data_IF_490476656890
#
_entry.id   IF_490476656890
#
_cell.length_a   1.000
_cell.length_b   1.000
_cell.length_c   1.000
_cell.angle_alpha   90.00
_cell.angle_beta   90.00
_cell.angle_gamma   90.00
#
_symmetry.space_group_name_H-M   'P 1'
#
loop_
_entity.id
_entity.type
_entity.pdbx_description
1 polymer ?
#
# COMPACT_ATOMS: atom_id res chain seq x y z
N UNK A 1 -3.74 17.64 -8.14
CA UNK A 1 -3.72 18.21 -6.41
C UNK A 1 -3.72 19.68 -5.90
N UNK A 2 -2.88 20.19 -6.62
CA UNK A 2 -2.59 21.90 -6.30
C UNK A 2 -3.92 22.90 -6.65
N UNK A 3 -4.13 22.25 -7.53
CA UNK A 3 -5.37 22.67 -8.61
C UNK A 3 -7.16 22.95 -8.06
N UNK A 4 -7.27 21.63 -7.57
CA UNK A 4 -8.21 21.46 -6.52
C UNK A 4 -8.03 21.73 -5.17
N UNK A 5 -7.06 21.89 -4.41
CA UNK A 5 -7.05 22.75 -3.10
C UNK A 5 -7.03 24.05 -2.70
N UNK A 6 -6.57 24.94 -4.31
CA UNK A 6 -6.91 25.89 -4.04
C UNK A 6 -8.32 26.34 -4.49
N UNK A 7 -9.06 25.44 -5.53
CA UNK A 7 -10.10 26.06 -5.94
C UNK A 7 -11.11 25.99 -4.60
N UNK A 8 -10.75 24.64 -3.96
CA UNK A 8 -11.34 24.27 -2.66
C UNK A 8 -11.07 25.26 -1.57
N UNK A 9 -10.38 25.98 -1.37
CA UNK A 9 -9.97 27.10 -0.29
C UNK A 9 -10.60 28.43 -0.97
N UNK A 10 -10.66 28.72 -2.27
CA UNK A 10 -11.41 29.68 -2.68
C UNK A 10 -12.74 29.80 -2.14
N UNK A 11 -13.73 28.42 -2.33
CA UNK A 11 -14.76 27.99 -2.13
C UNK A 11 -15.22 28.37 -0.44
N UNK A 12 -14.17 28.23 0.03
CA UNK A 12 -14.27 28.48 1.87
C UNK A 12 -13.97 29.75 2.46
N UNK A 13 -13.55 30.68 1.64
CA UNK A 13 -12.91 31.77 1.49
C UNK A 13 -13.18 32.47 2.56
N UNK A 14 -14.68 32.74 2.79
CA UNK A 14 -14.98 33.78 3.92
C UNK A 14 -15.45 32.99 4.74
N UNK A 15 -15.73 31.73 5.22
CA UNK A 15 -15.86 30.68 6.46
C UNK A 15 -14.48 31.32 7.47
N UNK A 16 -13.01 31.32 6.48
CA UNK A 16 -11.92 31.63 7.01
C UNK A 16 -11.17 32.56 7.48
N UNK A 17 -12.22 33.64 6.69
CA UNK A 17 -12.10 35.03 6.66
C UNK A 17 -12.41 35.64 7.81
N UNK A 18 -13.68 34.43 8.39
CA UNK A 18 -14.59 34.66 9.66
C UNK A 18 -14.39 34.45 10.99
N UNK A 19 -13.21 33.24 10.89
CA UNK A 19 -12.67 32.60 12.19
C UNK A 19 -11.28 32.77 12.10
N UNK A 20 -11.04 33.48 13.39
CA UNK A 20 -9.53 34.23 13.52
C UNK A 20 -8.78 32.53 14.04
N UNK A 21 -8.81 31.46 13.95
CA UNK A 21 -8.24 30.64 14.17
C UNK A 21 -8.04 29.59 12.99
N UNK A 22 -9.23 29.42 11.90
CA UNK A 22 -8.80 28.82 10.96
C UNK A 22 -8.35 29.29 9.49
N UNK A 23 -7.15 28.71 9.58
CA UNK A 23 -6.12 28.91 8.80
C UNK A 23 -6.25 28.32 7.72
N UNK A 24 -5.99 29.40 6.00
CA UNK A 24 -6.25 27.80 4.76
C UNK A 24 -4.67 27.81 4.25
N UNK A 25 -3.62 28.15 5.04
CA UNK A 25 -2.19 27.75 4.86
C UNK A 25 -1.58 27.35 6.05
N UNK A 26 -1.07 26.14 5.89
CA UNK A 26 0.03 25.97 7.58
C UNK A 26 1.26 25.96 6.72
N UNK A 27 2.18 26.17 7.75
CA UNK A 27 3.84 26.32 7.73
C UNK A 27 4.27 25.07 8.40
N UNK A 28 4.65 24.04 8.55
CA UNK A 28 5.05 23.08 9.40
C UNK A 28 6.53 23.13 9.39
N UNK A 29 7.32 23.86 8.67
CA UNK A 29 8.71 24.00 8.64
C UNK A 29 9.58 22.74 8.45
N UNK A 30 9.15 21.72 7.58
CA UNK A 30 9.47 20.69 7.33
C UNK A 30 9.76 20.92 5.73
N UNK A 31 11.42 21.03 5.70
CA UNK A 31 12.08 21.35 4.62
C UNK A 31 11.51 19.83 3.45
N UNK A 32 11.83 18.47 3.88
CA UNK A 32 12.23 17.50 3.22
C UNK A 32 10.57 16.49 3.64
N UNK A 33 10.16 16.38 4.40
CA UNK A 33 9.54 15.41 5.32
C UNK A 33 8.16 15.28 4.53
N UNK A 34 7.37 14.97 5.70
CA UNK A 34 5.75 14.79 5.43
C UNK A 34 4.99 15.87 5.41
N UNK A 35 5.57 16.87 6.42
CA UNK A 35 4.93 17.29 6.59
C UNK A 35 4.46 18.99 5.62
N UNK A 36 5.40 18.74 4.29
CA UNK A 36 5.36 19.18 3.09
C UNK A 36 3.95 19.03 2.09
N UNK A 37 3.95 16.92 2.36
CA UNK A 37 2.62 16.79 1.75
C UNK A 37 1.37 16.89 2.10
N UNK A 38 1.67 16.83 3.60
CA UNK A 38 0.12 17.59 4.59
C UNK A 38 -0.31 18.85 3.78
N UNK A 39 1.10 20.04 4.02
CA UNK A 39 0.80 20.80 3.02
C UNK A 39 -0.17 21.23 2.46
N UNK A 40 0.45 20.60 1.18
CA UNK A 40 0.05 20.40 0.20
C UNK A 40 -1.38 20.26 -0.03
N UNK A 41 -1.90 19.09 0.42
CA UNK A 41 -2.99 18.27 0.79
C UNK A 41 -4.19 18.98 1.68
N UNK A 42 -3.88 20.02 2.65
CA UNK A 42 -4.42 20.51 3.27
C UNK A 42 -5.42 21.96 2.85
N UNK A 43 -6.92 21.77 3.12
CA UNK A 43 -7.74 22.85 2.40
C UNK A 43 -7.68 23.71 3.37
N UNK A 44 -8.09 23.65 5.08
CA UNK A 44 -7.94 24.23 6.18
C UNK A 44 -7.71 23.72 7.21
N UNK A 45 -6.85 24.33 8.25
CA UNK A 45 -6.95 23.67 10.12
C UNK A 45 -7.09 24.73 10.99
N UNK A 46 -7.30 24.51 12.21
CA UNK A 46 -7.38 25.31 12.78
C UNK A 46 -5.75 25.25 13.62
N UNK A 47 -5.15 26.76 14.09
CA UNK A 47 -3.97 27.16 14.79
C UNK A 47 -4.14 27.53 16.20
N UNK A 48 -3.32 26.60 16.96
CA UNK A 48 -3.12 26.81 18.00
C UNK A 48 -1.52 27.42 18.58
N UNK A 49 -1.50 28.10 19.49
CA UNK A 49 -0.39 28.44 19.66
C UNK A 49 0.05 27.19 20.66
N UNK A 50 1.71 26.90 20.73
CA UNK A 50 2.16 26.18 21.64
C UNK A 50 1.94 26.40 22.94
N UNK A 51 1.99 27.79 23.52
CA UNK A 51 1.37 27.83 24.69
C UNK A 51 0.19 28.35 25.46
N UNK A 52 -0.81 27.94 24.34
CA UNK A 52 -2.01 28.42 24.51
C UNK A 52 -3.10 27.34 24.02
N UNK A 53 -2.97 25.99 24.34
CA UNK A 53 -3.72 24.77 24.49
C UNK A 53 -5.11 24.71 24.87
N UNK A 54 -6.23 24.68 23.49
CA UNK A 54 -7.38 24.98 24.09
C UNK A 54 -7.70 23.90 25.16
N UNK A 55 -9.10 24.19 25.87
CA UNK A 55 -9.85 23.56 26.50
C UNK A 55 -10.47 22.77 25.65
N UNK A 56 -11.44 21.48 26.09
CA UNK A 56 -12.08 20.20 25.14
C UNK A 56 -13.53 21.02 24.99
N UNK A 57 -14.07 21.94 25.43
CA UNK A 57 -14.96 22.33 25.19
C UNK A 57 -14.57 23.59 23.54
N UNK A 58 -14.02 24.21 23.61
CA UNK A 58 -13.12 24.80 22.52
C UNK A 58 -13.22 24.10 21.86
N UNK A 59 -11.99 22.79 21.82
CA UNK A 59 -11.71 21.71 21.16
C UNK A 59 -13.05 21.25 20.30
N UNK A 60 -14.26 21.03 20.91
CA UNK A 60 -15.29 20.35 20.29
C UNK A 60 -16.10 21.53 19.25
N UNK A 61 -16.21 22.41 19.84
CA UNK A 61 -16.78 24.13 19.17
C UNK A 61 -16.20 24.08 17.59
N UNK A 62 -14.56 24.24 17.46
CA UNK A 62 -13.96 24.53 16.39
C UNK A 62 -14.04 22.99 15.70
N UNK A 63 -14.35 22.07 16.39
CA UNK A 63 -14.54 20.47 15.20
C UNK A 63 -15.99 20.81 14.09
N UNK A 64 -16.84 20.69 15.40
CA UNK A 64 -18.08 20.75 15.06
C UNK A 64 -18.21 22.32 14.05
N UNK A 65 -17.81 23.23 14.51
CA UNK A 65 -17.41 24.31 12.86
C UNK A 65 -16.96 23.94 11.73
N UNK A 66 -16.46 22.87 11.92
CA UNK A 66 -15.86 22.21 10.44
C UNK A 66 -17.06 21.37 9.29
N UNK A 67 -17.79 20.97 10.51
CA UNK A 67 -18.70 20.28 9.29
C UNK A 67 -19.10 20.84 8.27
N UNK A 68 -20.28 22.12 8.94
CA UNK A 68 -20.51 23.03 7.39
C UNK A 68 -19.66 22.81 6.41
N UNK A 69 -17.94 23.37 6.65
CA UNK A 69 -16.98 23.71 5.51
C UNK A 69 -16.85 22.36 4.76
N UNK A 70 -16.96 20.81 5.70
CA UNK A 70 -16.99 19.37 5.03
C UNK A 70 -18.21 19.73 4.20
N UNK A 71 -19.70 19.63 3.88
CA UNK A 71 -20.95 19.52 3.49
C UNK A 71 -20.44 20.39 2.69
N UNK A 72 -20.54 21.69 2.67
CA UNK A 72 -19.99 22.24 1.20
C UNK A 72 -18.85 22.09 -0.18
N UNK A 73 -17.20 21.41 0.79
CA UNK A 73 -16.63 20.77 -0.53
C UNK A 73 -17.35 19.32 -0.88
N UNK A 74 -18.14 18.73 -0.30
CA UNK A 74 -19.06 17.30 -0.79
C UNK A 74 -19.49 17.98 -2.01
N UNK A 75 -20.55 18.75 -1.18
CA UNK A 75 -21.67 19.24 -2.52
C UNK A 75 -20.54 19.53 -3.75
N UNK A 76 -20.18 20.45 -3.89
CA UNK A 76 -19.15 21.01 -4.86
C UNK A 76 -18.04 19.62 -5.61
N UNK A 77 -17.92 18.68 -4.85
CA UNK A 77 -17.57 17.77 -5.73
C UNK A 77 -18.19 16.66 -6.25
N UNK A 78 -19.59 16.69 -5.79
CA UNK A 78 -20.74 16.66 -6.53
C UNK A 78 -21.02 17.04 -7.50
N UNK A 79 -21.33 18.79 -7.55
CA UNK A 79 -21.62 19.03 -8.46
C UNK A 79 -20.48 19.65 -9.65
N UNK A 80 -19.51 19.25 -9.68
CA UNK A 80 -18.24 19.72 -10.13
C UNK A 80 -17.91 17.76 -10.80
N UNK A 81 -18.96 17.24 -10.74
CA UNK A 81 -19.12 15.88 -11.22
C UNK A 81 -20.47 15.91 -11.79
N UNK A 82 -20.65 16.88 -12.87
CA UNK A 82 -22.12 16.94 -13.36
C UNK A 82 -21.36 16.29 -15.11
N UNK A 83 -20.93 15.32 -14.70
CA UNK A 83 -20.34 14.57 -15.89
C UNK A 83 -21.43 14.40 -17.43
N UNK A 84 -21.14 14.49 -18.63
CA UNK A 84 -22.44 14.19 -19.38
C UNK A 84 -22.76 13.28 -19.35
N UNK A 85 -24.08 12.68 -20.12
CA UNK A 85 -25.24 11.87 -19.72
C UNK A 85 -24.19 10.18 -19.71
N UNK A 86 -23.85 10.03 -19.10
CA UNK A 86 -22.76 8.88 -19.37
C UNK A 86 -22.97 7.77 -20.41
N UNK A 87 -21.91 8.00 -21.14
CA UNK A 87 -21.67 7.23 -22.08
C UNK A 87 -21.62 5.35 -22.19
N UNK A 88 -22.54 4.62 -22.18
CA UNK A 88 -22.84 2.91 -21.87
C UNK A 88 -21.39 3.30 -20.75
N UNK A 89 -21.48 2.23 -19.89
CA UNK A 89 -20.62 1.59 -19.49
C UNK A 89 -19.16 1.27 -20.52
N UNK A 90 -18.16 2.20 -20.20
CA UNK A 90 -17.30 1.41 -21.19
C UNK A 90 -16.56 0.27 -20.65
N UNK A 91 -16.40 -0.73 -21.57
CA UNK A 91 -15.79 -1.53 -20.55
C UNK A 91 -14.74 -1.76 -19.56
N UNK A 92 -14.20 -2.05 -19.05
CA UNK A 92 -13.34 -1.56 -17.99
C UNK A 92 -11.98 -1.16 -19.19
N UNK A 93 -11.22 -0.02 -19.10
CA UNK A 93 -9.90 -0.17 -20.10
C UNK A 93 -9.24 -1.41 -20.33
N UNK A 94 -9.32 -1.95 -21.23
CA UNK A 94 -8.51 -2.97 -22.20
C UNK A 94 -6.75 -2.17 -21.01
N UNK A 95 -6.25 -3.32 -20.63
CA UNK A 95 -5.21 -3.19 -19.83
C UNK A 95 -4.55 -1.95 -20.13
N UNK A 96 -3.86 -1.13 -18.99
CA UNK A 96 -2.59 0.19 -19.11
C UNK A 96 -2.11 -0.19 -19.95
N UNK A 97 -1.58 0.17 -21.34
CA UNK A 97 -1.60 -0.11 -22.77
C UNK A 97 0.05 -0.07 -22.38
N UNK A 98 0.66 0.80 -21.76
CA UNK A 98 2.00 0.70 -21.56
C UNK A 98 2.15 0.77 -19.27
N UNK A 99 2.63 -0.22 -18.95
CA UNK A 99 2.75 -0.11 -17.64
C UNK A 99 4.26 0.04 -17.30
N UNK A 100 4.79 1.43 -17.48
CA UNK A 100 5.92 1.94 -17.74
C UNK A 100 5.92 2.81 -15.95
N UNK A 101 7.33 3.69 -15.92
CA UNK A 101 7.71 4.30 -14.71
C UNK A 101 6.86 5.31 -14.82
N UNK A 102 6.38 6.16 -16.02
CA UNK A 102 5.47 7.20 -15.80
C UNK A 102 4.28 6.61 -14.87
N UNK A 103 3.56 5.31 -15.85
CA UNK A 103 2.36 5.04 -15.13
C UNK A 103 2.47 4.94 -13.87
N UNK A 104 3.32 3.78 -13.09
CA UNK A 104 3.66 3.73 -11.84
C UNK A 104 3.36 5.16 -10.83
N UNK A 105 4.49 6.22 -11.43
CA UNK A 105 4.58 7.64 -11.04
C UNK A 105 3.03 8.01 -10.97
N UNK A 106 2.54 8.51 -11.90
CA UNK A 106 1.09 8.75 -11.88
C UNK A 106 -0.07 8.21 -10.86
N UNK A 107 0.04 6.77 -10.45
CA UNK A 107 -0.93 5.42 -9.81
C UNK A 107 -0.10 6.00 -8.28
N UNK A 108 1.24 5.95 -7.99
CA UNK A 108 1.45 6.27 -6.38
C UNK A 108 1.55 7.26 -6.03
N UNK A 109 2.01 8.33 -6.84
CA UNK A 109 2.37 9.61 -6.39
C UNK A 109 3.44 10.03 -5.50
N UNK A 110 4.24 9.29 -5.48
CA UNK A 110 5.21 8.81 -5.40
C UNK A 110 6.55 9.89 -6.08
N UNK A 111 7.54 10.40 -5.55
CA UNK A 111 8.50 11.19 -6.53
C UNK A 111 9.50 10.37 -7.13
N UNK A 112 10.02 10.87 -8.32
CA UNK A 112 10.72 9.70 -9.01
C UNK A 112 12.07 8.89 -8.51
N UNK A 113 12.91 9.76 -7.74
CA UNK A 113 13.95 9.39 -6.77
C UNK A 113 13.61 8.14 -6.18
N UNK A 114 12.57 8.54 -5.05
CA UNK A 114 12.22 7.47 -4.40
C UNK A 114 11.62 5.97 -5.01
N UNK A 115 10.98 6.05 -6.10
CA UNK A 115 10.60 5.18 -6.97
C UNK A 115 11.48 4.25 -7.77
N UNK A 116 12.32 5.32 -8.10
CA UNK A 116 14.02 4.26 -8.78
C UNK A 116 13.99 3.82 -7.92
N UNK A 117 14.66 4.61 -6.18
CA UNK A 117 15.35 3.95 -5.24
C UNK A 117 15.12 2.13 -4.87
N UNK A 118 13.45 1.80 -4.86
CA UNK A 118 12.60 0.87 -4.72
C UNK A 118 13.39 -0.40 -5.66
N UNK A 119 12.85 0.39 -6.96
CA UNK A 119 12.88 -0.47 -8.00
C UNK A 119 14.43 -0.95 -7.98
N UNK A 120 15.62 0.06 -7.96
CA UNK A 120 16.89 -0.69 -7.86
C UNK A 120 17.11 -1.50 -6.70
N UNK A 121 16.64 -1.32 -5.31
CA UNK A 121 16.24 -1.74 -4.53
C UNK A 121 16.03 -3.44 -4.65
N UNK A 122 15.08 -3.60 -5.37
CA UNK A 122 14.66 -4.65 -5.68
C UNK A 122 15.47 -5.86 -6.93
N UNK A 123 15.73 -4.94 -8.03
CA UNK A 123 16.10 -5.47 -8.79
C UNK A 123 17.59 -5.89 -8.79
N UNK A 124 18.32 -4.98 -8.27
CA UNK A 124 20.03 -4.93 -7.90
C UNK A 124 20.76 -5.28 -6.78
N UNK A 125 19.91 -5.25 -5.98
CA UNK A 125 20.46 -4.68 -4.13
C UNK A 125 20.02 -6.35 -3.51
N UNK A 126 18.49 -5.84 -3.15
CA UNK A 126 17.88 -7.11 -2.29
C UNK A 126 16.47 -7.10 -2.82
N UNK A 127 16.14 -8.46 -3.36
CA UNK A 127 14.73 -8.47 -3.74
C UNK A 127 13.47 -8.66 -2.41
N UNK A 128 13.51 -7.94 -1.94
CA UNK A 128 12.33 -7.36 -0.44
C UNK A 128 13.15 -5.92 -0.22
N UNK A 129 11.80 -5.39 0.19
CA UNK A 129 11.27 -4.20 0.37
C UNK A 129 9.90 -3.94 1.53
N UNK A 130 10.31 -3.18 2.22
CA UNK A 130 8.98 -3.32 3.60
C UNK A 130 8.97 -1.25 3.57
N UNK A 131 7.61 -1.36 2.69
CA UNK A 131 6.86 0.34 3.04
C UNK A 131 6.22 0.03 4.72
N UNK A 132 7.27 1.11 5.13
CA UNK A 132 7.00 1.96 6.25
C UNK A 132 6.15 3.11 5.94
N UNK A 133 5.24 3.13 7.15
CA UNK A 133 3.93 4.20 7.24
C UNK A 133 3.07 4.39 8.19
N UNK A 134 1.98 5.37 8.30
CA UNK A 134 1.14 5.58 9.14
C UNK A 134 -0.22 4.69 8.60
N UNK A 135 -1.30 4.04 9.41
CA UNK A 135 -2.16 3.21 8.50
C UNK A 135 -2.92 4.16 7.80
N UNK A 136 -3.82 4.17 6.59
CA UNK A 136 -4.72 4.84 5.81
C UNK A 136 -4.09 5.54 4.44
N UNK A 137 -2.23 5.14 4.87
CA UNK A 137 -1.14 5.94 3.50
C UNK A 137 -1.49 5.21 2.09
N UNK A 138 -1.98 4.65 1.44
CA UNK A 138 -2.02 3.72 0.28
C UNK A 138 -0.97 2.89 0.34
N UNK A 139 0.01 2.17 1.17
CA UNK A 139 0.88 1.26 0.99
C UNK A 139 0.56 -0.09 0.42
N UNK A 140 -0.46 -0.55 0.99
CA UNK A 140 -1.35 -1.83 -0.09
C UNK A 140 -1.30 -1.60 -1.21
N UNK A 141 -1.63 -0.36 -1.94
CA UNK A 141 -1.94 0.41 -2.67
C UNK A 141 -0.89 0.41 -3.73
N UNK A 142 0.22 1.02 -3.07
CA UNK A 142 1.20 1.08 -3.77
C UNK A 142 2.05 -0.01 -4.33
N UNK A 143 2.02 -0.60 -3.12
CA UNK A 143 2.70 -2.40 -3.00
C UNK A 143 1.96 -3.31 -4.31
N UNK A 144 1.06 -2.69 -4.54
CA UNK A 144 0.21 -3.33 -5.63
C UNK A 144 0.41 -3.17 -6.85
N UNK A 145 0.44 -2.07 -6.95
CA UNK A 145 0.70 -0.87 -8.34
C UNK A 145 2.02 -1.66 -8.65
N UNK A 146 3.27 -1.47 -7.89
CA UNK A 146 4.82 -1.75 -8.20
C UNK A 146 4.82 -3.10 -8.16
N UNK A 147 4.06 -4.43 -7.45
CA UNK A 147 3.89 -5.43 -8.19
C UNK A 147 3.54 -5.98 -9.64
N UNK A 148 2.51 -4.86 -9.88
CA UNK A 148 2.33 -4.82 -11.36
C UNK A 148 3.53 -4.77 -11.89
N UNK A 149 3.68 -3.15 -11.93
CA UNK A 149 5.04 -2.91 -12.87
C UNK A 149 5.93 -3.66 -12.85
N UNK A 150 6.48 -4.11 -11.80
CA UNK A 150 7.61 -5.21 -12.06
C UNK A 150 7.62 -6.95 -12.66
N UNK A 151 5.91 -6.90 -12.41
CA UNK A 151 5.49 -8.11 -13.27
C UNK A 151 5.09 -8.05 -14.79
N UNK A 152 5.24 -6.74 -15.21
CA UNK A 152 4.28 -6.43 -16.54
C UNK A 152 2.59 -6.92 -16.13
N UNK A 153 2.04 -6.74 -15.54
CA UNK A 153 0.43 -7.26 -14.86
C UNK A 153 0.76 -8.47 -15.31
N UNK A 154 1.88 -9.64 -15.47
CA UNK A 154 1.54 -10.94 -16.41
C UNK A 154 0.00 -11.58 -15.10
N UNK A 155 -0.95 -12.39 -15.46
CA UNK A 155 -1.85 -13.15 -14.91
C UNK A 155 -1.35 -13.84 -13.46
N UNK A 156 -1.14 -14.01 -12.21
CA UNK A 156 -0.24 -15.20 -11.71
C UNK A 156 0.49 -14.62 -11.17
N UNK A 157 1.86 -13.80 -12.05
CA UNK A 157 2.73 -13.19 -12.02
C UNK A 157 3.10 -12.45 -9.98
N UNK A 158 1.61 -12.04 -9.71
CA UNK A 158 1.64 -10.91 -8.41
C UNK A 158 0.57 -11.86 -7.51
N UNK A 159 1.11 -12.16 -6.28
CA UNK A 159 -0.11 -12.40 -5.49
C UNK A 159 -0.29 -11.53 -3.97
N UNK A 160 -1.21 -10.76 -3.44
CA UNK A 160 -1.36 -10.18 -2.45
C UNK A 160 -1.64 -11.35 -1.38
N UNK A 161 -1.23 -11.30 0.21
CA UNK A 161 -1.29 -12.21 1.00
C UNK A 161 -1.34 -10.64 1.98
N UNK A 162 -2.59 -11.18 3.29
CA UNK A 162 -2.68 -10.04 4.29
C UNK A 162 -2.58 -10.78 5.55
N UNK A 163 -1.55 -10.34 6.72
CA UNK A 163 -1.20 -10.90 7.32
C UNK A 163 -2.09 -10.77 8.74
N UNK A 164 -2.34 -11.81 9.61
CA UNK A 164 -3.68 -11.65 10.41
C UNK A 164 -3.23 -12.01 11.82
N UNK A 165 -3.31 -12.10 13.23
CA UNK A 165 -2.36 -12.73 14.58
C UNK A 165 -2.74 -14.52 14.68
N UNK A 166 -3.56 -14.79 13.61
CA UNK A 166 -3.38 -16.29 13.68
C UNK A 166 -2.93 -17.08 12.23
N UNK A 167 -2.53 -15.88 11.47
CA UNK A 167 -2.08 -16.28 10.33
C UNK A 167 -0.71 -17.27 10.75
N UNK A 168 -0.31 -18.09 10.11
CA UNK A 168 0.80 -19.20 10.17
C UNK A 168 1.74 -19.81 9.56
N UNK A 169 2.85 -20.70 9.94
CA UNK A 169 3.82 -21.39 8.99
C UNK A 169 3.43 -22.17 8.09
N UNK A 170 2.35 -22.78 8.80
CA UNK A 170 1.14 -23.51 7.88
C UNK A 170 0.27 -23.38 6.30
N UNK A 171 -0.09 -21.92 7.02
CA UNK A 171 -0.74 -20.99 5.47
C UNK A 171 0.73 -20.46 4.80
N UNK A 172 1.75 -19.72 5.19
CA UNK A 172 2.74 -19.34 4.36
C UNK A 172 3.65 -20.20 3.58
N UNK A 173 4.03 -21.08 4.38
CA UNK A 173 5.12 -22.33 3.96
C UNK A 173 4.46 -23.28 3.25
N UNK A 174 4.55 -24.07 4.06
CA UNK A 174 3.98 -25.11 4.23
C UNK A 174 3.07 -25.92 5.35
N UNK A 175 2.32 -26.51 5.13
CA UNK A 175 1.24 -27.61 6.25
C UNK A 175 0.19 -28.59 5.86
N UNK A 176 -0.03 -29.50 6.76
CA UNK A 176 -0.54 -30.76 6.74
C UNK A 176 -1.90 -30.48 6.49
N UNK A 177 -2.39 -30.76 5.48
CA UNK A 177 -4.24 -30.82 5.27
C UNK A 177 -4.61 -31.46 5.17
N UNK A 178 -5.72 -32.13 6.12
CA UNK A 178 -6.49 -33.82 5.51
C UNK A 178 -7.43 -33.57 4.15
N UNK A 179 -7.13 -34.62 3.47
CA UNK A 179 -7.67 -34.36 1.77
C UNK A 179 -8.43 -36.23 1.84
N UNK A 180 -9.34 -35.91 1.30
CA UNK A 180 -10.64 -36.94 0.83
C UNK A 180 -9.89 -37.64 -0.38
N UNK A 181 -9.69 -38.69 -0.16
CA UNK A 181 -9.00 -40.25 -1.01
C UNK A 181 -9.42 -41.56 -0.39
N UNK A 182 -10.46 -42.13 -1.54
CA UNK A 182 -11.16 -42.83 -1.71
C UNK A 182 -12.25 -43.29 -0.76
N UNK A 183 -12.73 -42.33 0.42
CA UNK A 183 -13.94 -42.61 1.00
C UNK A 183 -12.82 -42.39 2.60
N UNK A 184 -11.45 -42.38 2.56
CA UNK A 184 -10.77 -42.40 3.54
C UNK A 184 -9.81 -40.94 3.77
N UNK A 185 -9.83 -40.37 5.08
CA UNK A 185 -9.23 -38.97 5.38
C UNK A 185 -7.47 -39.20 5.17
N UNK A 186 -6.70 -38.95 4.37
CA UNK A 186 -5.50 -38.72 4.33
C UNK A 186 -4.78 -37.51 4.48
N UNK A 187 -3.50 -37.62 5.17
CA UNK A 187 -3.29 -36.02 5.13
C UNK A 187 -2.25 -35.93 3.72
N UNK A 188 -2.07 -34.66 3.36
CA UNK A 188 -1.72 -34.39 2.27
C UNK A 188 -0.34 -32.58 3.09
N UNK A 189 0.41 -32.90 2.12
CA UNK A 189 1.47 -31.34 1.93
C UNK A 189 0.94 -30.44 1.44
N UNK A 190 -0.18 -29.33 1.58
CA UNK A 190 -0.21 -28.10 1.13
C UNK A 190 0.67 -26.74 1.25
N UNK A 191 0.64 -26.61 -0.26
CA UNK A 191 2.36 -25.65 -0.24
C UNK A 191 1.36 -23.93 0.17
N UNK A 192 1.85 -23.28 1.27
CA UNK A 192 1.45 -21.99 1.36
C UNK A 192 2.08 -21.27 0.60
N UNK A 193 1.55 -19.75 0.75
CA UNK A 193 1.68 -18.64 -0.54
C UNK A 193 2.83 -18.49 -0.80
N UNK A 194 4.33 -18.60 -0.25
CA UNK A 194 5.24 -18.19 -0.53
C UNK A 194 6.20 -19.70 -1.32
N UNK A 195 5.17 -20.42 -0.95
CA UNK A 195 5.93 -21.53 -1.82
C UNK A 195 5.33 -21.69 -2.86
N UNK A 196 3.90 -21.45 -3.11
CA UNK A 196 3.72 -21.23 -4.32
C UNK A 196 4.11 -20.52 -5.28
N UNK A 197 4.55 -19.28 -5.04
CA UNK A 197 4.82 -18.27 -5.65
C UNK A 197 6.49 -18.45 -5.87
N UNK A 198 7.36 -18.84 -5.02
CA UNK A 198 8.77 -19.46 -5.25
C UNK A 198 8.37 -20.70 -6.21
N UNK A 199 7.61 -21.47 -6.31
CA UNK A 199 7.56 -22.43 -7.68
C UNK A 199 7.35 -21.99 -8.79
N UNK A 200 5.81 -20.99 -8.99
CA UNK A 200 5.96 -20.36 -10.03
C UNK A 200 7.07 -19.59 -10.60
N UNK A 201 7.60 -18.83 -9.64
CA UNK A 201 8.92 -17.91 -9.74
C UNK A 201 10.04 -18.81 -10.57
N UNK A 202 10.16 -20.07 -10.34
CA UNK A 202 11.57 -21.22 -10.60
C UNK A 202 11.02 -21.73 -12.30
N UNK A 203 9.48 -21.72 -12.29
CA UNK A 203 9.35 -21.92 -13.70
C UNK A 203 8.87 -21.26 -14.62
N UNK A 204 10.04 -19.58 -14.37
CA UNK A 204 8.86 -18.60 -15.43
C UNK A 204 10.63 -17.17 -15.35
N UNK A 205 10.74 -17.12 -16.43
CA UNK A 205 11.85 -16.16 -16.84
C UNK A 205 12.07 -14.80 -16.42
N UNK A 206 10.98 -14.39 -15.82
CA UNK A 206 10.18 -13.27 -15.56
C UNK A 206 10.34 -13.09 -13.91
N UNK A 207 9.68 -11.50 -13.55
CA UNK A 207 9.65 -11.28 -11.84
C UNK A 207 8.19 -12.10 -11.86
N UNK A 208 8.32 -12.10 -10.43
CA UNK A 208 7.16 -12.46 -9.58
C UNK A 208 7.33 -12.26 -8.44
N UNK A 209 6.00 -11.66 -8.42
CA UNK A 209 6.01 -10.30 -6.25
C UNK A 209 5.08 -11.13 -5.81
N UNK A 210 5.16 -11.41 -4.83
CA UNK A 210 4.76 -11.50 -3.61
C UNK A 210 4.74 -10.38 -2.54
N UNK A 211 3.15 -9.85 -2.10
CA UNK A 211 2.96 -8.86 -1.72
C UNK A 211 2.45 -9.29 -0.56
N UNK A 212 2.94 -8.65 0.97
CA UNK A 212 2.71 -8.93 2.46
C UNK A 212 2.23 -7.67 2.73
N UNK A 213 0.60 -7.67 2.95
CA UNK A 213 0.14 -6.69 3.75
C UNK A 213 -0.21 -6.88 5.10
N UNK A 214 0.10 -5.63 5.83
CA UNK A 214 0.07 -6.21 6.94
C UNK A 214 0.59 -6.67 8.56
N UNK A 215 2.29 -6.68 7.39
CA UNK A 215 3.21 -7.60 7.83
C UNK A 215 3.63 -7.72 9.34
N UNK A 216 2.87 -6.69 10.18
CA UNK A 216 3.42 -6.34 11.55
C UNK A 216 2.09 -7.15 11.87
N UNK A 217 0.99 -7.21 11.89
CA UNK A 217 0.03 -8.14 12.72
C UNK A 217 0.39 -9.66 12.70
N UNK A 218 0.67 -9.57 12.25
CA UNK A 218 1.53 -11.30 12.67
C UNK A 218 3.24 -11.00 13.08
N UNK A 219 2.96 -12.65 13.65
CA UNK A 219 4.34 -12.79 14.07
C UNK A 219 5.73 -13.43 13.04
N UNK A 220 5.76 -12.27 12.90
CA UNK A 220 7.05 -12.91 11.55
C UNK A 220 8.14 -14.16 11.79
N UNK A 221 8.60 -14.10 12.91
CA UNK A 221 9.53 -15.03 13.42
C UNK A 221 8.89 -16.58 13.05
N UNK A 222 7.73 -16.55 13.62
CA UNK A 222 6.40 -17.90 13.46
C UNK A 222 5.68 -18.28 12.40
N UNK A 223 5.62 -16.96 11.24
CA UNK A 223 5.04 -17.63 9.86
C UNK A 223 6.18 -17.65 9.17
N UNK A 224 7.43 -17.09 9.22
CA UNK A 224 8.68 -17.47 8.06
C UNK A 224 9.58 -18.82 8.59
N UNK A 225 9.89 -18.93 9.66
CA UNK A 225 9.95 -19.85 10.44
C UNK A 225 11.94 -20.21 9.55
N UNK A 226 11.85 -21.04 9.16
CA UNK A 226 13.91 -21.56 8.39
C UNK A 226 13.80 -20.02 7.08
N UNK A 227 12.46 -19.79 6.87
CA UNK A 227 12.97 -18.56 5.83
C UNK A 227 13.34 -17.54 5.44
N UNK A 228 13.45 -16.77 6.79
CA UNK A 228 14.08 -15.93 7.64
C UNK A 228 15.81 -15.94 7.31
N UNK A 229 15.89 -17.13 7.20
CA UNK A 229 17.64 -17.22 6.51
C UNK A 229 18.00 -17.14 5.26
N UNK A 230 16.38 -17.50 4.17
CA UNK A 230 16.54 -17.22 2.70
C UNK A 230 16.68 -15.45 2.44
N UNK A 231 15.88 -15.14 3.31
CA UNK A 231 15.69 -13.79 2.77
C UNK A 231 17.02 -12.75 2.84
N UNK A 232 18.01 -13.01 3.79
CA UNK A 232 19.63 -12.73 3.51
C UNK A 232 20.64 -13.70 2.85
N UNK A 233 20.29 -14.81 3.35
CA UNK A 233 21.16 -15.69 2.30
C UNK A 233 20.15 -16.47 0.93
N UNK A 234 19.73 -15.64 0.15
CA UNK A 234 19.34 -16.39 -1.29
C UNK A 234 19.25 -17.60 -1.79
N UNK A 235 21.38 -17.46 -1.56
CA UNK A 235 21.87 -18.65 -3.18
C UNK A 235 22.03 -20.02 -2.30
N UNK A 236 21.43 -19.23 -0.74
CA UNK A 236 21.99 -21.00 0.03
C UNK A 236 20.78 -22.01 0.24
N UNK A 237 20.78 -22.76 0.58
CA UNK A 237 19.48 -24.16 0.84
C UNK A 237 19.61 -24.66 2.29
N UNK A 238 18.20 -24.39 2.13
CA UNK A 238 17.85 -25.14 3.60
C UNK A 238 16.98 -25.76 3.96
N UNK A 239 16.38 -26.48 4.49
CA UNK A 239 15.11 -28.24 4.62
C UNK A 239 14.15 -27.29 5.69
N UNK A 240 13.26 -27.25 4.70
CA UNK A 240 12.27 -27.17 5.35
C UNK A 240 11.50 -28.46 6.26
N UNK A 241 10.43 -28.06 6.80
CA UNK A 241 9.68 -29.32 7.65
C UNK A 241 9.18 -30.06 7.02
N UNK A 242 8.58 -29.93 5.56
CA UNK A 242 8.25 -31.21 5.23
C UNK A 242 9.11 -30.91 4.21
N UNK A 243 9.76 -30.65 3.48
CA UNK A 243 10.89 -30.34 2.11
C UNK A 243 12.66 -30.55 2.18
N UNK A 244 13.06 -31.34 1.68
CA UNK A 244 14.76 -31.58 2.13
C UNK A 244 15.45 -30.25 1.59
N UNK A 245 15.41 -29.67 0.42
CA UNK A 245 15.88 -28.58 -0.21
C UNK A 245 15.34 -27.84 -0.59
N UNK A 246 15.08 -26.62 -0.02
CA UNK A 246 14.81 -25.36 -0.81
C UNK A 246 15.07 -24.18 -0.83
N UNK A 247 15.61 -23.35 -1.79
CA UNK A 247 16.14 -22.06 -1.90
C UNK A 247 14.95 -21.13 -2.23
N UNK A 248 14.97 -19.48 -2.32
CA UNK A 248 14.61 -18.89 -2.79
C UNK A 248 15.06 -17.94 -4.15
N UNK A 249 13.78 -18.31 -5.06
CA UNK A 249 14.06 -17.82 -6.24
C UNK A 249 14.62 -16.55 -6.83
N UNK A 250 15.72 -16.20 -7.61
CA UNK A 250 16.04 -14.54 -7.55
C UNK A 250 15.37 -14.15 -8.49
N UNK A 251 14.38 -14.05 -9.00
CA UNK A 251 13.45 -13.53 -9.88
C UNK A 251 12.07 -13.30 -9.11
N UNK A 252 12.23 -14.23 -7.65
CA UNK A 252 10.76 -13.63 -6.64
C UNK A 252 10.64 -12.55 -5.63
N UNK A 253 10.05 -11.52 -5.80
CA UNK A 253 10.62 -10.12 -5.50
C UNK A 253 9.60 -10.18 -3.94
N UNK A 254 9.68 -9.84 -2.59
CA UNK A 254 8.96 -9.94 -1.99
C UNK A 254 8.98 -8.23 -1.28
N UNK A 255 7.58 -7.36 -1.44
CA UNK A 255 7.11 -6.39 -0.77
C UNK A 255 5.95 -6.46 0.57
N UNK A 256 6.70 -6.02 1.70
CA UNK A 256 5.63 -5.91 2.81
C UNK A 256 5.53 -4.80 3.51
#
# INVERSE_FOLDING_TARGET
>A
LADRVATARGLIKNQVEDQPRLVAELELNDEVGKGRQYERGNVCAFAYPATEIPGDAQLRHDLESLIPILEKLQQFELESEVLPPMPPPTPPPDPDPQIDLDWLLHRTLWEQDDLEEIIDTLENRRPQVVLAGPPGTGKTWAAEHLARFLTGDRPGAHRVVQFHPTYGYEDFVEGLRPVESDGNVVFDVIEGALIDMAEQARSLDHPVVLVIDEMNRANLPSVFGELLYLLEYRNREIRLLHRQEFSLPKNLFIIG
#
